data_IF_225018884306
#
_entry.id   IF_225018884306
#
_cell.length_a   1.000
_cell.length_b   1.000
_cell.length_c   1.000
_cell.angle_alpha   90.00
_cell.angle_beta   90.00
_cell.angle_gamma   90.00
#
_symmetry.space_group_name_H-M   'P 1'
#
loop_
_entity.id
_entity.type
_entity.pdbx_description
1 polymer ?
#
# COMPACT_ATOMS: atom_id res chain seq x y z
N UNK A 1 -14.83 -24.49 -4.52
CA UNK A 1 -13.96 -23.52 -4.44
C UNK A 1 -12.94 -23.18 -5.72
N UNK A 2 -13.41 -22.64 -6.75
CA UNK A 2 -12.86 -22.81 -7.74
C UNK A 2 -11.37 -22.57 -7.65
N UNK A 3 -10.65 -23.75 -8.84
CA UNK A 3 -9.44 -23.60 -8.25
C UNK A 3 -8.52 -22.40 -8.89
N UNK A 4 -9.11 -21.32 -9.81
CA UNK A 4 -8.87 -20.03 -10.05
C UNK A 4 -8.60 -19.18 -8.50
N UNK A 5 -9.58 -19.09 -7.24
CA UNK A 5 -9.62 -17.98 -6.19
C UNK A 5 -8.19 -18.27 -5.68
N UNK A 6 -7.49 -19.16 -5.67
CA UNK A 6 -5.98 -19.69 -5.32
C UNK A 6 -4.92 -19.27 -5.92
N UNK A 7 -5.33 -18.77 -7.31
CA UNK A 7 -4.25 -18.31 -8.44
C UNK A 7 -3.87 -16.78 -8.44
N UNK A 8 -4.48 -16.00 -7.70
CA UNK A 8 -4.29 -14.36 -7.50
C UNK A 8 -4.37 -14.46 -5.67
N UNK A 9 -3.64 -13.35 -5.35
CA UNK A 9 -4.26 -12.67 -4.08
C UNK A 9 -5.46 -11.73 -4.06
N UNK A 10 -6.57 -12.09 -2.85
CA UNK A 10 -7.42 -11.28 -3.13
C UNK A 10 -7.68 -9.65 -3.37
N UNK A 11 -6.53 -8.85 -2.40
CA UNK A 11 -5.96 -7.71 -2.69
C UNK A 11 -5.85 -7.67 -4.48
N UNK A 12 -5.50 -8.25 -5.04
CA UNK A 12 -5.35 -8.33 -6.63
C UNK A 12 -6.43 -8.83 -8.01
N UNK A 13 -7.52 -8.95 -7.38
CA UNK A 13 -8.69 -9.41 -8.16
C UNK A 13 -9.47 -8.12 -8.50
N UNK A 14 -8.96 -7.14 -8.89
CA UNK A 14 -9.92 -6.36 -9.85
C UNK A 14 -8.80 -6.93 -11.17
N UNK A 15 -7.56 -7.06 -11.09
CA UNK A 15 -7.03 -7.77 -12.12
C UNK A 15 -7.12 -8.59 -13.48
N UNK A 16 -7.75 -8.17 -14.31
CA UNK A 16 -8.09 -9.24 -15.48
C UNK A 16 -7.22 -9.60 -16.70
N UNK A 17 -7.23 -10.49 -16.64
CA UNK A 17 -5.72 -10.99 -17.89
C UNK A 17 -6.28 -12.35 -18.06
N UNK A 18 -5.68 -13.37 -18.79
CA UNK A 18 -5.32 -14.38 -19.47
C UNK A 18 -4.00 -15.50 -19.16
N UNK A 19 -3.88 -16.22 -18.38
CA UNK A 19 -3.13 -17.13 -18.10
C UNK A 19 -2.70 -18.29 -18.91
N UNK A 20 -1.85 -18.15 -20.17
CA UNK A 20 -1.88 -19.38 -20.77
C UNK A 20 -0.50 -20.13 -20.65
N UNK A 21 -0.62 -21.72 -20.39
CA UNK A 21 0.04 -22.76 -20.07
C UNK A 21 0.55 -24.10 -20.50
N UNK A 22 1.61 -24.57 -21.20
CA UNK A 22 1.49 -25.91 -21.83
C UNK A 22 1.71 -26.75 -20.73
N UNK A 23 2.54 -26.66 -19.54
CA UNK A 23 2.66 -27.39 -18.24
C UNK A 23 1.50 -27.93 -17.22
N UNK A 24 0.46 -27.31 -17.10
CA UNK A 24 -0.39 -27.42 -15.83
C UNK A 24 -1.29 -28.88 -15.75
N UNK A 25 -0.77 -29.30 -14.43
CA UNK A 25 -1.07 -30.23 -14.20
C UNK A 25 -2.35 -31.12 -13.60
N UNK A 26 -3.03 -31.54 -15.10
CA UNK A 26 -4.78 -31.77 -15.16
C UNK A 26 -4.93 -32.67 -14.26
N UNK A 27 -5.92 -33.01 -13.64
CA UNK A 27 -6.95 -34.74 -13.62
C UNK A 27 -6.51 -35.17 -14.49
N UNK A 28 -7.09 -36.58 -14.51
CA UNK A 28 -7.36 -37.09 -15.82
C UNK A 28 -8.14 -36.89 -16.74
N UNK A 29 -8.79 -36.32 -16.04
CA UNK A 29 -10.61 -35.86 -17.06
C UNK A 29 -9.99 -34.75 -17.39
N UNK A 30 -9.32 -33.82 -17.19
CA UNK A 30 -8.84 -32.28 -17.46
C UNK A 30 -9.73 -31.16 -16.97
N UNK A 31 -10.22 -31.34 -15.99
CA UNK A 31 -11.46 -30.68 -15.56
C UNK A 31 -10.93 -30.42 -13.89
N UNK A 32 -9.95 -30.52 -13.18
CA UNK A 32 -9.33 -29.95 -11.89
C UNK A 32 -7.51 -30.01 -12.36
N UNK A 33 -7.34 -28.73 -11.84
CA UNK A 33 -6.04 -28.99 -11.80
C UNK A 33 -5.71 -29.60 -10.37
N UNK A 34 -4.49 -30.44 -10.23
CA UNK A 34 -3.91 -30.76 -9.03
C UNK A 34 -3.33 -29.99 -8.22
N UNK A 35 -3.42 -29.78 -7.33
CA UNK A 35 -2.82 -29.00 -6.42
C UNK A 35 -1.24 -29.15 -6.38
N UNK A 36 -0.32 -28.15 -7.06
CA UNK A 36 0.95 -28.91 -7.56
C UNK A 36 1.61 -27.40 -7.49
N UNK A 37 3.21 -27.70 -6.76
CA UNK A 37 4.44 -26.15 -7.31
C UNK A 37 4.07 -25.20 -7.96
N UNK A 38 3.40 -26.20 -8.97
CA UNK A 38 3.42 -24.72 -10.32
C UNK A 38 2.17 -23.66 -9.76
N UNK A 39 1.47 -24.08 -9.68
CA UNK A 39 0.33 -23.17 -9.50
C UNK A 39 0.93 -21.72 -8.08
N UNK A 40 1.40 -22.21 -7.30
CA UNK A 40 2.21 -21.17 -6.39
C UNK A 40 3.51 -20.69 -7.14
N UNK A 41 4.25 -20.96 -8.06
CA UNK A 41 5.21 -20.46 -8.67
C UNK A 41 4.21 -19.57 -9.95
N UNK A 42 3.08 -20.02 -10.30
CA UNK A 42 2.33 -18.72 -11.54
C UNK A 42 1.91 -17.56 -10.57
N UNK A 43 1.38 -17.89 -9.50
CA UNK A 43 0.40 -16.91 -8.20
C UNK A 43 1.85 -16.02 -7.78
N UNK A 44 2.74 -16.43 -7.86
CA UNK A 44 4.28 -15.60 -7.34
C UNK A 44 4.66 -14.96 -8.54
N UNK A 45 4.63 -15.39 -9.58
CA UNK A 45 4.87 -14.47 -11.01
C UNK A 45 3.76 -13.55 -11.10
N UNK A 46 2.47 -14.15 -10.81
CA UNK A 46 1.91 -12.92 -11.45
C UNK A 46 1.42 -11.56 -10.49
N UNK A 47 1.85 -12.23 -9.07
CA UNK A 47 1.83 -11.06 -8.17
C UNK A 47 3.33 -9.97 -8.12
N UNK A 48 4.24 -10.50 -8.64
CA UNK A 48 5.63 -9.73 -8.70
C UNK A 48 5.47 -8.74 -10.13
N UNK A 49 4.44 -9.37 -11.52
CA UNK A 49 4.18 -8.69 -12.47
C UNK A 49 3.30 -7.36 -12.51
N UNK A 50 2.26 -8.10 -11.38
CA UNK A 50 1.17 -6.87 -11.07
C UNK A 50 2.02 -5.57 -10.83
N UNK A 51 2.90 -5.76 -9.39
CA UNK A 51 3.73 -4.67 -8.39
C UNK A 51 4.66 -3.95 -9.32
N UNK A 52 5.05 -4.69 -10.75
CA UNK A 52 6.11 -4.18 -11.16
C UNK A 52 5.54 -3.28 -12.04
N UNK A 53 4.23 -3.36 -12.84
CA UNK A 53 3.25 -3.17 -13.80
C UNK A 53 2.67 -1.41 -12.75
N UNK A 54 2.45 -1.99 -11.43
CA UNK A 54 2.13 -0.69 -10.27
C UNK A 54 2.75 0.38 -10.53
N UNK A 55 4.44 -0.45 -10.27
CA UNK A 55 5.38 0.47 -10.46
C UNK A 55 5.54 1.39 -11.76
N UNK A 56 5.47 0.69 -12.91
CA UNK A 56 5.56 1.47 -13.86
C UNK A 56 4.25 2.54 -14.07
N UNK A 57 3.49 2.18 -13.68
CA UNK A 57 2.19 3.03 -13.56
C UNK A 57 2.41 4.63 -12.93
N UNK A 58 3.47 4.01 -11.53
CA UNK A 58 3.55 5.46 -11.05
C UNK A 58 4.70 6.42 -11.11
N UNK A 59 5.43 5.96 -12.25
CA UNK A 59 6.42 7.23 -13.23
C UNK A 59 5.67 8.19 -13.80
N UNK A 60 4.07 7.77 -14.18
CA UNK A 60 3.24 8.75 -14.73
C UNK A 60 2.26 9.34 -13.34
N UNK A 61 3.13 10.31 -13.08
CA UNK A 61 1.60 11.27 -11.83
C UNK A 61 0.26 11.09 -12.35
N UNK A 62 -0.11 11.58 -13.25
CA UNK A 62 -1.41 11.96 -13.55
C UNK A 62 -1.97 10.31 -13.67
N UNK A 63 -2.03 9.23 -14.07
CA UNK A 63 -1.91 8.28 -15.08
C UNK A 63 -2.26 7.51 -13.30
N UNK A 64 -0.97 7.37 -12.23
CA UNK A 64 -0.89 6.67 -11.01
C UNK A 64 -2.09 7.99 -10.52
N UNK A 65 -2.75 8.62 -10.28
CA UNK A 65 -3.72 8.96 -9.71
C UNK A 65 -4.69 8.88 -9.36
N UNK A 66 -5.47 8.69 -11.33
CA UNK A 66 -6.62 7.82 -11.34
C UNK A 66 -6.51 6.42 -11.13
N UNK A 67 -5.45 5.69 -11.14
CA UNK A 67 -4.53 4.41 -10.75
C UNK A 67 -5.41 4.12 -8.52
N UNK A 68 -4.54 5.01 -8.63
CA UNK A 68 -5.00 5.20 -6.91
C UNK A 68 -5.63 5.06 -6.23
N UNK A 69 -6.87 6.35 -6.90
CA UNK A 69 -8.08 6.41 -6.78
C UNK A 69 -9.35 5.44 -6.56
N UNK A 70 -8.56 4.52 -7.09
CA UNK A 70 -9.88 3.17 -7.81
C UNK A 70 -9.26 2.15 -6.97
N UNK A 71 -8.02 2.00 -6.57
CA UNK A 71 -7.18 0.81 -6.54
C UNK A 71 -6.71 0.57 -4.60
N UNK A 72 -6.65 2.23 -4.07
CA UNK A 72 -5.93 2.18 -2.77
C UNK A 72 -5.78 1.10 -1.89
N UNK A 73 -7.16 1.36 -1.97
CA UNK A 73 -8.24 -0.26 -0.94
C UNK A 73 -7.40 -0.91 -1.37
N UNK A 74 -7.30 -1.78 -2.37
CA UNK A 74 -6.67 -2.92 -3.05
C UNK A 74 -5.09 -2.99 -2.26
N UNK A 75 -4.35 -1.94 -2.60
CA UNK A 75 -3.06 -1.75 -1.99
C UNK A 75 -2.82 -2.00 -1.00
N UNK A 76 -3.72 -1.33 -0.18
CA UNK A 76 -4.06 -1.55 1.36
C UNK A 76 -4.23 -2.27 1.77
N UNK A 77 -4.84 -3.05 1.51
CA UNK A 77 -5.68 -4.74 1.45
C UNK A 77 -3.71 -5.44 1.43
N UNK A 78 -2.93 -5.30 0.75
CA UNK A 78 -2.31 -6.06 0.42
C UNK A 78 -1.16 -5.63 1.06
N UNK A 79 -1.06 -4.59 1.63
CA UNK A 79 0.01 -4.25 2.99
C UNK A 79 -0.41 -5.25 4.54
N UNK A 80 -1.71 -5.26 4.22
CA UNK A 80 -2.18 -6.27 5.55
C UNK A 80 -1.49 -7.87 5.14
N UNK A 81 -2.37 -8.05 3.61
CA UNK A 81 -2.05 -9.61 3.72
C UNK A 81 -0.80 -10.10 3.15
N UNK A 82 0.23 -9.71 2.33
CA UNK A 82 1.28 -9.33 1.79
C UNK A 82 2.73 -9.71 2.11
N UNK A 83 3.14 -9.77 3.21
CA UNK A 83 4.46 -9.88 4.11
C UNK A 83 5.60 -9.58 2.71
N UNK A 84 5.16 -10.24 2.32
CA UNK A 84 6.26 -10.59 1.14
C UNK A 84 6.50 -9.56 0.25
N UNK A 85 5.80 -8.70 0.09
CA UNK A 85 5.79 -7.87 -1.10
C UNK A 85 5.57 -6.61 -0.56
N UNK A 86 5.17 -6.22 1.18
CA UNK A 86 4.56 -5.15 1.63
C UNK A 86 5.40 -3.81 1.54
N UNK A 87 6.76 -4.42 1.65
CA UNK A 87 7.91 -3.06 1.55
C UNK A 87 7.72 -2.46 -0.12
N UNK A 88 7.37 -3.46 -1.02
CA UNK A 88 7.16 -2.71 -2.87
C UNK A 88 5.81 -2.14 -2.09
N UNK A 89 4.68 -2.54 -1.45
CA UNK A 89 3.52 -1.85 -1.96
C UNK A 89 3.61 -0.78 -1.10
N UNK A 90 4.83 -0.18 -0.05
CA UNK A 90 4.46 0.42 0.52
C UNK A 90 4.84 1.83 -0.23
N UNK A 91 6.10 1.54 -1.24
CA UNK A 91 6.41 2.30 -2.08
C UNK A 91 4.68 3.26 -2.45
N UNK A 92 4.26 2.45 -3.05
CA UNK A 92 3.34 2.60 -4.15
C UNK A 92 1.71 3.79 -3.12
N UNK A 93 2.15 3.46 -1.58
CA UNK A 93 1.09 4.51 -0.99
C UNK A 93 1.54 5.55 -1.32
N UNK A 94 0.31 6.31 -1.59
CA UNK A 94 -0.22 7.81 -1.25
C UNK A 94 -0.96 8.39 -0.42
N UNK A 95 -0.57 9.77 0.47
CA UNK A 95 -1.21 10.18 1.27
C UNK A 95 -0.84 12.03 1.03
N UNK A 96 -2.06 12.26 1.58
CA UNK A 96 -1.92 14.07 1.83
C UNK A 96 -0.85 14.04 2.82
N UNK A 97 -0.40 15.31 3.65
CA UNK A 97 0.29 15.53 4.47
C UNK A 97 -0.24 17.04 4.97
N UNK A 98 0.82 17.53 6.13
CA UNK A 98 0.11 18.93 5.98
C UNK A 98 1.16 20.04 5.96
N UNK A 99 2.03 19.61 4.87
CA UNK A 99 2.37 20.25 3.43
C UNK A 99 2.37 20.23 2.26
N UNK A 100 1.36 18.87 1.74
CA UNK A 100 1.22 18.64 0.64
C UNK A 100 0.30 19.48 0.11
N UNK A 101 -0.66 20.31 0.76
CA UNK A 101 -1.71 20.83 0.02
C UNK A 101 -2.98 19.75 -0.08
N UNK A 102 -3.05 19.85 -1.68
CA UNK A 102 -4.28 19.26 -1.99
C UNK A 102 -3.63 18.19 -2.93
N UNK A 103 -2.16 17.93 -3.25
CA UNK A 103 -1.29 16.96 -3.70
C UNK A 103 -1.45 15.50 -2.92
N UNK A 104 -1.58 14.43 -3.39
CA UNK A 104 -0.98 13.27 -2.09
C UNK A 104 0.87 13.28 -2.63
N UNK A 105 1.02 12.58 -1.81
CA UNK A 105 3.09 12.04 -1.81
C UNK A 105 3.07 10.68 -1.19
N UNK A 106 4.18 10.46 -2.01
CA UNK A 106 4.35 9.38 -1.26
C UNK A 106 5.00 9.02 0.09
N UNK A 107 5.73 8.21 0.41
CA UNK A 107 6.48 7.91 1.78
C UNK A 107 8.12 8.54 1.09
N UNK A 108 8.27 8.01 0.28
CA UNK A 108 9.29 8.60 -0.32
C UNK A 108 9.67 9.83 -0.32
N UNK A 109 8.66 10.40 -0.84
CA UNK A 109 8.84 12.11 -0.88
C UNK A 109 8.84 12.72 0.70
N UNK A 110 7.44 11.93 1.83
CA UNK A 110 8.16 12.51 2.99
C UNK A 110 9.55 12.18 3.36
N UNK A 111 9.89 11.00 3.30
CA UNK A 111 11.08 10.74 3.55
C UNK A 111 12.39 11.90 3.40
N UNK A 112 12.44 12.22 1.77
CA UNK A 112 13.25 13.05 1.56
C UNK A 112 13.20 14.74 2.06
N UNK A 113 12.33 15.05 2.35
CA UNK A 113 11.14 16.17 3.69
C UNK A 113 11.74 15.84 4.38
N UNK A 114 12.58 14.99 5.77
CA UNK A 114 12.90 14.75 6.54
C UNK A 114 13.46 15.40 7.09
N UNK A 115 13.29 16.25 8.37
CA UNK A 115 14.60 17.24 8.87
C UNK A 115 15.66 16.56 9.33
N UNK A 116 17.15 16.75 9.14
CA UNK A 116 18.41 16.39 9.71
C UNK A 116 18.19 15.18 10.90
N UNK A 117 17.44 15.44 12.05
CA UNK A 117 17.02 15.28 13.40
C UNK A 117 15.98 14.28 13.47
N UNK A 118 14.99 14.29 12.47
CA UNK A 118 13.87 13.38 12.56
C UNK A 118 14.55 11.97 12.39
N UNK A 119 13.87 11.41 13.24
CA UNK A 119 14.06 9.84 13.43
C UNK A 119 12.57 8.97 13.11
N UNK A 120 11.40 9.64 12.95
CA UNK A 120 10.37 8.96 12.86
C UNK A 120 9.48 9.42 11.96
N UNK A 121 8.47 8.98 10.83
CA UNK A 121 7.55 9.51 10.44
C UNK A 121 6.27 9.97 11.30
N UNK A 122 5.63 11.23 10.77
CA UNK A 122 4.58 11.06 12.01
C UNK A 122 3.26 11.24 10.97
N UNK A 123 2.29 10.60 11.67
CA UNK A 123 1.12 10.25 11.24
C UNK A 123 -0.13 10.50 12.02
N UNK A 124 -1.19 11.19 11.37
CA UNK A 124 -2.62 11.33 12.24
C UNK A 124 -3.51 10.10 11.27
N UNK A 125 -4.76 9.69 11.85
CA UNK A 125 -5.88 8.85 11.30
C UNK A 125 -7.00 9.33 11.94
N UNK A 126 -8.13 9.83 11.08
CA UNK A 126 -9.75 9.97 11.45
C UNK A 126 -10.07 10.39 10.42
N UNK A 127 -11.53 10.49 10.67
CA UNK A 127 -12.64 10.03 9.65
C UNK A 127 -12.48 11.23 8.48
N UNK A 128 -11.61 12.45 8.49
CA UNK A 128 -11.39 13.25 7.22
C UNK A 128 -10.16 14.07 6.92
N UNK A 129 -10.17 14.49 5.80
CA UNK A 129 -9.02 15.33 5.59
C UNK A 129 -9.26 16.52 6.33
N UNK A 130 -10.17 17.25 6.52
CA UNK A 130 -10.69 18.35 7.75
C UNK A 130 -10.29 18.07 9.05
N UNK A 131 -11.19 17.08 9.76
CA UNK A 131 -10.39 16.90 10.63
C UNK A 131 -9.33 16.28 11.25
N UNK A 132 -8.55 15.86 10.31
CA UNK A 132 -6.74 15.67 10.76
C UNK A 132 -6.04 16.84 10.48
N UNK A 133 -6.59 18.13 9.98
CA UNK A 133 -5.82 19.45 9.14
C UNK A 133 -5.95 20.41 10.78
N UNK A 134 -7.31 19.85 11.06
CA UNK A 134 -7.29 20.78 12.22
C UNK A 134 -7.43 20.47 13.73
N UNK A 135 -6.68 19.07 14.11
CA UNK A 135 -6.17 18.68 15.14
C UNK A 135 -5.04 18.99 15.59
N UNK A 136 -5.10 19.59 17.21
CA UNK A 136 -4.20 20.51 17.59
C UNK A 136 -2.63 19.49 17.67
N UNK A 137 -2.79 18.01 17.50
CA UNK A 137 -2.03 16.97 17.50
C UNK A 137 -1.23 17.60 16.11
N UNK A 138 -1.88 17.68 15.24
CA UNK A 138 -1.08 17.83 14.34
C UNK A 138 -0.51 19.64 14.17
N UNK A 139 -1.45 20.51 14.83
CA UNK A 139 -0.72 21.86 14.95
C UNK A 139 0.38 21.76 15.87
N UNK A 140 0.40 21.28 16.82
CA UNK A 140 1.79 21.00 17.80
C UNK A 140 2.52 20.66 17.03
N UNK A 141 2.70 19.63 16.43
CA UNK A 141 4.02 19.21 15.28
C UNK A 141 4.16 20.02 14.30
N UNK A 142 3.04 20.76 13.42
CA UNK A 142 3.94 21.49 12.10
C UNK A 142 3.99 23.04 13.02
N UNK A 143 4.15 23.77 14.01
CA UNK A 143 4.73 24.51 14.67
C UNK A 143 6.05 24.18 15.08
N UNK A 144 6.45 22.81 15.57
CA UNK A 144 8.04 22.61 15.62
C UNK A 144 8.57 22.18 13.99
N UNK A 145 7.63 22.37 13.25
CA UNK A 145 8.02 22.07 11.61
C UNK A 145 8.32 21.06 11.70
N UNK A 146 7.37 19.71 11.81
CA UNK A 146 7.57 18.27 11.48
C UNK A 146 6.35 18.33 10.34
N UNK A 147 6.54 17.53 9.44
CA UNK A 147 5.51 17.47 8.31
C UNK A 147 4.79 15.87 8.90
N UNK A 148 2.98 15.62 8.98
CA UNK A 148 2.67 14.66 9.40
C UNK A 148 1.36 14.29 8.23
N UNK A 149 1.52 13.07 7.88
CA UNK A 149 0.89 12.50 7.10
C UNK A 149 -0.46 11.90 7.37
N UNK A 150 -1.58 12.71 6.45
CA UNK A 150 -2.86 12.22 6.78
C UNK A 150 -3.56 11.10 6.04
N UNK A 151 -4.10 10.04 7.31
CA UNK A 151 -4.59 8.93 6.86
C UNK A 151 -5.96 9.15 7.08
N UNK A 152 -6.75 8.98 6.04
CA UNK A 152 -8.51 9.49 6.02
C UNK A 152 -9.01 8.47 5.68
N UNK A 153 -8.85 7.00 5.34
CA UNK A 153 -9.68 5.93 4.87
C UNK A 153 -9.89 4.72 5.97
N UNK A 154 -10.24 4.48 6.65
CA UNK A 154 -10.61 3.35 7.47
C UNK A 154 -9.67 2.18 7.41
N UNK A 155 -9.51 1.85 5.75
CA UNK A 155 -8.03 0.96 6.28
C UNK A 155 -6.71 1.06 6.29
N UNK A 156 -6.72 2.41 6.57
CA UNK A 156 -5.31 3.13 7.01
C UNK A 156 -4.68 2.72 8.55
N UNK A 157 -5.73 2.58 9.40
CA UNK A 157 -5.68 2.09 10.45
C UNK A 157 -5.08 0.78 10.89
N UNK A 158 -5.99 0.14 9.77
CA UNK A 158 -4.98 -1.49 9.56
C UNK A 158 -3.81 -1.40 8.64
N UNK A 159 -3.46 -0.84 7.69
CA UNK A 159 -2.68 -0.78 6.98
C UNK A 159 -1.15 -0.46 7.92
N UNK A 160 -1.18 0.66 8.55
CA UNK A 160 -0.35 1.44 9.25
C UNK A 160 0.25 0.39 10.17
N UNK A 161 -0.56 -0.34 10.77
CA UNK A 161 0.31 -1.19 11.75
C UNK A 161 0.73 -2.66 11.72
N UNK A 162 1.00 -2.70 10.23
CA UNK A 162 1.47 -3.76 9.07
C UNK A 162 2.91 -3.28 9.00
N UNK A 163 3.00 -2.06 8.43
CA UNK A 163 4.10 -1.24 7.78
C UNK A 163 5.22 -1.58 9.11
N UNK A 164 4.71 -0.72 9.95
CA UNK A 164 5.69 -0.48 11.54
C UNK A 164 6.72 0.48 10.90
N UNK A 165 7.81 0.53 10.21
CA UNK A 165 8.27 1.21 9.76
C UNK A 165 8.52 1.30 8.29
N UNK A 166 9.10 2.51 8.08
CA UNK A 166 9.65 2.69 6.47
C UNK A 166 11.05 2.96 6.47
N UNK A 167 11.79 2.61 5.89
CA UNK A 167 13.34 2.99 5.41
C UNK A 167 14.09 3.45 6.88
N UNK A 168 13.40 2.38 7.29
CA UNK A 168 13.85 2.28 9.21
C UNK A 168 13.72 3.76 9.72
N UNK A 169 12.92 4.21 9.58
CA UNK A 169 11.93 4.81 10.30
C UNK A 169 11.12 4.69 10.63
N UNK A 170 10.07 4.56 11.86
CA UNK A 170 9.16 4.14 12.80
C UNK A 170 7.98 5.07 12.64
N UNK A 171 7.18 4.63 12.14
CA UNK A 171 5.62 5.61 11.44
C UNK A 171 4.97 5.68 13.19
N UNK A 172 4.48 6.77 14.08
CA UNK A 172 4.13 6.98 14.55
C UNK A 172 3.11 8.27 14.69
N UNK A 173 1.65 7.59 15.21
CA UNK A 173 0.93 8.16 15.25
C UNK A 173 1.03 9.75 16.02
N UNK A 174 0.28 10.69 15.97
CA UNK A 174 0.64 12.09 17.26
C UNK A 174 -0.57 11.77 17.98
N UNK A 175 -1.23 11.23 17.64
CA UNK A 175 -2.46 11.01 18.88
C UNK A 175 -2.21 10.06 19.90
N UNK A 176 -1.38 9.40 19.82
CA UNK A 176 -1.01 8.55 21.06
C UNK A 176 0.10 8.67 21.83
N UNK A 177 -0.22 8.75 22.82
CA UNK A 177 0.49 9.00 24.53
C UNK A 177 2.00 8.83 24.20
N UNK A 178 2.61 10.63 24.12
CA UNK A 178 4.42 10.41 23.93
C UNK A 178 4.73 11.15 23.19
N UNK A 179 3.95 12.30 22.85
CA UNK A 179 4.76 13.44 21.91
C UNK A 179 4.00 14.80 22.09
#
# INVERSE_FOLDING_TARGET
MDTYDDMIPEYLNFVRGVVDSEDLPLNINREVLQQNNVLKFIRKSLVRKCIELFEEIAEDKDNYKNFYEQYSKSIKLGIHEDSVNRGKLSDLLRFYSSASGDEMISMKDYVSRMKPDQQDIYYITDESKQAVMNSPFTEKLTQRGFEVLFMVDPIDEYAVTHIRQYENKKLVCVTKDGL
#
